data_IF_858876918152
#
_entry.id   IF_858876918152
#
_cell.length_a   1.000
_cell.length_b   1.000
_cell.length_c   1.000
_cell.angle_alpha   90.00
_cell.angle_beta   90.00
_cell.angle_gamma   90.00
#
_symmetry.space_group_name_H-M   'P 1'
#
loop_
_entity.id
_entity.type
_entity.pdbx_description
1 polymer ?
#
# COMPACT_ATOMS: atom_id res chain seq x y z
N UNK A 1 -11.45 12.89 15.55
CA UNK A 1 -10.64 12.57 14.40
C UNK A 1 -10.50 11.52 13.31
N UNK A 2 -10.77 10.93 12.25
CA UNK A 2 -11.40 9.97 11.85
C UNK A 2 -10.00 9.63 11.01
N UNK A 3 -9.15 8.22 11.42
CA UNK A 3 -8.24 7.88 10.84
C UNK A 3 -8.85 7.05 9.65
N UNK A 4 -8.09 6.88 8.62
CA UNK A 4 -8.32 5.94 7.34
C UNK A 4 -7.18 5.13 7.33
N UNK A 5 -7.71 3.72 7.43
CA UNK A 5 -6.60 2.81 7.10
C UNK A 5 -6.83 2.44 5.46
N UNK A 6 -5.33 2.49 5.06
CA UNK A 6 -5.22 2.16 3.58
C UNK A 6 -4.48 0.53 3.38
N UNK A 7 -5.31 -0.18 2.68
CA UNK A 7 -4.97 -1.55 2.63
C UNK A 7 -4.96 -1.66 0.75
N UNK A 8 -3.63 -2.26 0.74
CA UNK A 8 -3.33 -2.60 -0.83
C UNK A 8 -3.00 -4.20 -0.28
N UNK A 9 -3.98 -4.76 -1.43
CA UNK A 9 -4.44 -6.70 -1.39
C UNK A 9 -3.22 -6.72 -2.82
N UNK A 10 -1.90 -7.14 -2.89
CA UNK A 10 -1.36 -7.57 -4.11
C UNK A 10 -0.81 -9.38 -4.65
N UNK A 11 -1.59 -9.71 -5.58
CA UNK A 11 -1.11 -10.89 -5.59
C UNK A 11 0.13 -10.97 -6.59
N UNK A 12 1.20 -11.50 -6.01
CA UNK A 12 2.92 -11.15 -6.49
C UNK A 12 2.91 -12.79 -7.08
N UNK A 13 3.27 -12.40 -8.59
CA UNK A 13 3.77 -13.29 -9.25
C UNK A 13 4.75 -14.55 -9.22
N UNK A 14 4.69 -15.76 -9.81
CA UNK A 14 5.46 -16.70 -9.36
C UNK A 14 7.09 -16.64 -9.28
N UNK A 15 7.76 -17.11 -8.16
CA UNK A 15 9.34 -16.31 -8.41
C UNK A 15 9.35 -14.65 -8.58
N UNK A 16 8.66 -14.05 -8.08
CA UNK A 16 8.30 -12.69 -8.50
C UNK A 16 8.99 -11.98 -6.60
N UNK A 17 8.96 -12.55 -5.45
CA UNK A 17 9.21 -12.03 -4.28
C UNK A 17 10.44 -11.48 -4.21
N UNK A 18 11.57 -11.78 -4.15
CA UNK A 18 12.48 -11.25 -4.57
C UNK A 18 12.51 -9.49 -5.07
N UNK A 19 12.04 -9.77 -6.15
CA UNK A 19 11.97 -8.29 -6.98
C UNK A 19 11.39 -7.19 -6.25
N UNK A 20 10.03 -7.97 -5.37
CA UNK A 20 9.13 -7.22 -4.55
C UNK A 20 9.93 -6.51 -3.67
N UNK A 21 10.94 -7.17 -3.18
CA UNK A 21 11.66 -6.71 -1.66
C UNK A 21 12.65 -5.42 -2.56
N UNK A 22 12.66 -5.41 -3.64
CA UNK A 22 13.77 -4.70 -3.97
C UNK A 22 13.09 -3.08 -4.36
N UNK A 23 11.86 -3.73 -5.07
CA UNK A 23 11.06 -2.63 -5.26
C UNK A 23 10.60 -1.61 -3.98
N UNK A 24 10.07 -2.27 -3.18
CA UNK A 24 9.60 -1.83 -1.94
C UNK A 24 10.62 -1.37 -0.84
N UNK A 25 11.74 -1.40 -1.15
CA UNK A 25 12.88 -0.84 -0.21
C UNK A 25 12.66 0.56 -1.52
N UNK A 26 12.69 0.62 -2.51
CA UNK A 26 12.73 1.82 -2.98
C UNK A 26 11.71 2.86 -3.31
N UNK A 27 10.54 2.24 -2.99
CA UNK A 27 9.57 2.93 -2.73
C UNK A 27 9.18 3.57 -1.24
N UNK A 28 9.96 2.38 -0.53
CA UNK A 28 10.12 2.89 1.28
C UNK A 28 11.06 4.67 1.00
N UNK A 29 12.23 4.66 0.22
CA UNK A 29 12.85 5.72 0.49
C UNK A 29 12.01 6.88 -0.12
N UNK A 30 11.19 6.71 -1.49
CA UNK A 30 10.25 8.07 -2.06
C UNK A 30 9.16 8.00 -0.90
N UNK A 31 8.50 7.46 -0.59
CA UNK A 31 7.06 7.47 0.69
C UNK A 31 8.04 8.10 1.69
N UNK A 32 9.10 7.77 2.36
CA UNK A 32 9.53 9.03 3.13
C UNK A 32 9.77 10.19 3.12
N UNK A 33 10.12 10.39 1.72
CA UNK A 33 10.62 11.43 1.38
C UNK A 33 9.22 12.48 1.12
N UNK A 34 8.26 11.83 1.11
CA UNK A 34 7.12 12.90 1.04
C UNK A 34 5.94 12.37 2.26
N UNK A 35 6.73 11.91 3.23
CA UNK A 35 5.66 12.01 5.08
C UNK A 35 4.72 10.87 4.73
N UNK A 36 4.47 9.80 4.05
CA UNK A 36 4.24 8.40 3.98
C UNK A 36 3.77 8.04 5.35
N UNK A 37 2.98 7.97 6.07
CA UNK A 37 2.91 6.98 6.95
C UNK A 37 3.76 5.77 6.90
N UNK A 38 4.01 5.35 8.74
CA UNK A 38 4.38 3.69 8.36
C UNK A 38 3.50 2.96 7.67
N UNK A 39 4.47 2.06 6.98
CA UNK A 39 3.23 0.83 6.50
C UNK A 39 3.81 -0.45 7.25
N UNK A 40 2.68 -1.29 7.36
CA UNK A 40 2.81 -2.60 7.86
C UNK A 40 2.50 -3.49 6.73
N UNK A 41 3.00 -4.47 6.81
CA UNK A 41 3.18 -5.23 5.45
C UNK A 41 2.73 -7.16 6.28
N UNK A 42 1.90 -7.84 5.74
CA UNK A 42 1.19 -9.43 5.79
C UNK A 42 1.48 -10.02 4.54
N UNK A 43 1.66 -11.04 4.47
CA UNK A 43 1.36 -12.13 4.08
C UNK A 43 0.32 -12.98 4.32
N UNK A 44 -0.73 -13.63 3.37
CA UNK A 44 -1.78 -14.45 3.40
C UNK A 44 -0.91 -16.15 3.86
N UNK A 45 -1.44 -16.49 5.02
CA UNK A 45 -1.24 -18.14 5.85
C UNK A 45 -2.44 -18.53 5.22
N UNK A 46 -3.42 -17.94 5.56
CA UNK A 46 -4.75 -18.90 4.92
C UNK A 46 -5.44 -17.57 5.33
N UNK A 47 -6.60 -17.66 4.38
CA UNK A 47 -8.09 -16.55 4.08
C UNK A 47 -8.29 -16.64 3.05
N UNK A 48 -8.87 -15.55 2.31
CA UNK A 48 -9.67 -14.99 1.27
C UNK A 48 -9.12 -14.95 0.03
N UNK A 49 -7.75 -15.35 0.50
CA UNK A 49 -6.47 -14.82 -0.55
C UNK A 49 -5.44 -15.96 -0.26
N UNK A 50 -4.85 -16.18 -1.45
CA UNK A 50 -3.87 -17.67 -1.21
C UNK A 50 -2.07 -17.01 -0.34
N UNK A 51 -1.62 -17.88 -0.02
CA UNK A 51 0.00 -17.02 0.20
C UNK A 51 0.59 -16.44 -0.84
N UNK A 52 0.34 -16.14 -1.76
CA UNK A 52 1.15 -15.61 -3.13
C UNK A 52 0.61 -14.07 -2.88
N UNK A 53 -0.16 -13.54 -1.87
CA UNK A 53 -0.76 -12.47 -1.61
C UNK A 53 -0.11 -11.54 -0.44
N UNK A 54 0.30 -10.32 -0.87
CA UNK A 54 1.40 -9.75 -0.09
C UNK A 54 -0.07 -8.51 0.49
N UNK A 55 -0.25 -8.28 1.49
CA UNK A 55 -1.28 -6.94 2.20
C UNK A 55 -0.48 -5.79 2.74
N UNK A 56 -0.48 -4.43 2.18
CA UNK A 56 0.47 -3.53 2.87
C UNK A 56 -0.95 -2.56 3.14
N UNK A 57 -0.38 -2.03 4.49
CA UNK A 57 -1.37 -1.03 5.36
C UNK A 57 -0.94 -0.14 6.15
N UNK A 58 -1.41 1.27 6.28
CA UNK A 58 -1.61 2.59 6.51
C UNK A 58 -2.17 2.81 7.23
N UNK A 59 -2.10 3.24 8.31
CA UNK A 59 -2.76 4.47 9.23
C UNK A 59 -2.69 5.64 8.62
N UNK A 60 -3.80 6.47 7.73
CA UNK A 60 -3.85 7.89 7.43
C UNK A 60 -4.43 8.97 8.86
N UNK A 61 -3.99 9.78 8.91
CA UNK A 61 -4.22 10.81 9.69
C UNK A 61 -5.87 11.18 9.62
N UNK A 62 -5.66 11.85 7.96
CA UNK A 62 -7.44 12.37 7.40
C UNK A 62 -7.40 11.35 5.88
N UNK A 63 -8.14 11.63 5.60
CA UNK A 63 -8.29 11.52 3.75
C UNK A 63 -7.88 12.57 3.24
N UNK A 64 -8.10 13.71 3.58
CA UNK A 64 -7.13 14.92 2.88
C UNK A 64 -5.63 14.77 3.16
N UNK A 65 -5.10 14.62 4.07
CA UNK A 65 -3.83 14.09 3.84
C UNK A 65 -3.23 12.93 3.48
N UNK A 66 -4.05 12.29 2.98
CA UNK A 66 -3.70 10.59 2.12
C UNK A 66 -3.97 11.47 0.50
N UNK A 67 -4.68 12.40 0.17
CA UNK A 67 -5.15 12.79 -1.01
C UNK A 67 -3.76 14.12 -1.12
N UNK A 68 -3.69 14.66 -0.54
CA UNK A 68 -2.66 15.71 -0.44
C UNK A 68 -1.30 15.06 -0.90
N UNK A 69 -1.16 13.78 0.13
CA UNK A 69 1.01 13.37 -0.20
C UNK A 69 0.30 12.26 -1.12
N UNK A 70 -0.56 11.47 -1.11
CA UNK A 70 -0.29 10.31 -2.60
C UNK A 70 -0.32 11.68 -3.86
N UNK A 71 -0.90 12.85 -4.10
CA UNK A 71 -1.37 13.51 -5.37
C UNK A 71 0.19 13.99 -5.49
N UNK A 72 1.25 14.64 -4.71
CA UNK A 72 2.92 14.73 -4.72
C UNK A 72 3.44 13.54 -4.84
N UNK A 73 3.37 12.43 -4.83
CA UNK A 73 4.13 11.03 -4.80
C UNK A 73 3.90 10.76 -6.56
N UNK A 74 2.23 10.92 -7.00
CA UNK A 74 2.18 10.83 -7.94
C UNK A 74 2.55 11.68 -8.97
N UNK A 75 3.26 12.81 -8.93
CA UNK A 75 4.34 13.91 -9.72
C UNK A 75 5.69 13.79 -9.71
N UNK A 76 5.88 13.07 -9.34
CA UNK A 76 7.32 12.18 -9.07
C UNK A 76 7.59 11.44 -9.73
N UNK A 77 8.22 11.49 -10.90
CA UNK A 77 8.61 10.35 -12.09
C UNK A 77 9.00 9.29 -11.39
N UNK A 78 9.86 9.09 -10.50
CA UNK A 78 10.64 8.24 -10.03
C UNK A 78 9.25 6.79 -9.22
N UNK A 79 8.66 7.57 -8.58
CA UNK A 79 7.39 7.08 -8.42
C UNK A 79 6.27 6.24 -9.09
N UNK A 80 6.58 7.13 -10.35
CA UNK A 80 5.64 6.28 -11.39
C UNK A 80 6.09 5.61 -11.57
N UNK A 81 7.55 5.24 -11.91
CA UNK A 81 8.49 4.21 -12.71
C UNK A 81 8.24 2.99 -11.93
N UNK A 82 8.61 3.15 -10.84
CA UNK A 82 8.54 1.98 -9.84
C UNK A 82 7.05 1.48 -9.44
N UNK A 83 6.04 2.31 -9.79
CA UNK A 83 4.54 2.07 -10.04
C UNK A 83 4.38 0.79 -11.28
N UNK A 84 5.09 1.42 -12.46
CA UNK A 84 4.96 0.07 -13.42
C UNK A 84 6.07 -0.75 -13.44
N UNK A 85 7.45 -0.88 -12.73
CA UNK A 85 7.84 -2.16 -12.39
C UNK A 85 6.94 -2.56 -11.35
N UNK A 86 6.34 -2.24 -10.50
CA UNK A 86 5.48 -3.07 -9.49
C UNK A 86 4.79 -3.94 -10.38
N UNK A 87 3.64 -3.36 -11.16
CA UNK A 87 2.79 -3.72 -11.54
C UNK A 87 3.16 -4.77 -12.47
N UNK A 88 4.45 -4.91 -13.23
CA UNK A 88 4.74 -6.40 -14.15
C UNK A 88 4.99 -7.21 -13.50
N UNK A 89 5.09 -7.53 -11.85
CA UNK A 89 5.45 -8.41 -11.00
C UNK A 89 4.33 -8.62 -10.03
N UNK A 90 2.92 -7.99 -9.85
CA UNK A 90 1.86 -8.57 -9.13
C UNK A 90 1.10 -8.77 -11.00
N UNK A 91 -0.32 -9.56 -10.36
CA UNK A 91 -1.23 -10.30 -10.97
C UNK A 91 -2.30 -9.18 -10.94
N UNK A 92 -2.33 -8.68 -9.62
CA UNK A 92 -3.42 -7.72 -9.59
C UNK A 92 -3.38 -6.93 -8.22
N UNK A 93 -3.91 -5.98 -8.72
CA UNK A 93 -3.92 -4.76 -6.98
C UNK A 93 -5.69 -4.60 -6.70
N UNK A 94 -5.37 -4.32 -5.41
CA UNK A 94 -6.86 -4.42 -4.52
C UNK A 94 -6.54 -3.20 -3.90
N UNK A 95 -7.33 -1.66 -3.85
CA UNK A 95 -7.15 -0.69 -2.83
C UNK A 95 -8.29 -0.54 -1.85
N UNK A 96 -8.37 -0.38 -1.04
CA UNK A 96 -9.21 -0.51 0.20
C UNK A 96 -9.23 0.54 0.88
N UNK A 97 -9.91 1.39 1.00
CA UNK A 97 -10.09 2.65 2.28
C UNK A 97 -11.36 2.11 3.15
N UNK A 98 -10.63 2.00 4.92
CA UNK A 98 -11.52 1.09 5.90
C UNK A 98 -11.38 2.90 6.34
N UNK A 99 -12.55 2.92 7.47
CA UNK A 99 -12.59 3.58 8.78
C UNK A 99 -12.59 2.95 10.27
N UNK A 100 -11.88 2.56 10.88
CA UNK A 100 -12.39 2.11 12.24
C UNK A 100 -13.95 1.99 12.41
N UNK A 101 -14.41 0.69 12.76
CA UNK A 101 -16.14 0.99 13.01
C UNK A 101 -15.85 1.22 15.28
N UNK A 102 -16.42 2.46 15.07
CA UNK A 102 -16.87 2.84 16.70
C UNK A 102 -18.38 2.92 17.20
N UNK A 103 -18.65 1.90 17.92
CA UNK A 103 -20.05 1.47 18.17
C UNK A 103 -20.78 3.62 18.36
N UNK A 104 -21.61 3.82 17.77
CA UNK A 104 -22.08 5.13 18.32
C UNK A 104 -22.92 4.85 19.51
N UNK A 105 -22.89 5.96 20.40
CA UNK A 105 -24.06 5.84 21.45
C UNK A 105 -24.84 6.46 20.82
N UNK A 106 -26.25 5.40 20.33
CA UNK A 106 -27.45 5.84 19.41
C UNK A 106 -28.47 6.04 20.33
#
# INVERSE_FOLDING_TARGET
MVIIIQRLIQKVLNGKWDELEKIDKKFTEIEDKYGFPPKKRYRYLTGIYNSSTIVVEREWESLAKLEKIMTKAFLDPDYSKLGDELGSIIENGIQELLVPHTPFPM
#
